data_IF_282164955095
#
_entry.id   IF_282164955095
#
_cell.length_a   1.000
_cell.length_b   1.000
_cell.length_c   1.000
_cell.angle_alpha   90.00
_cell.angle_beta   90.00
_cell.angle_gamma   90.00
#
_symmetry.space_group_name_H-M   'P 1'
#
loop_
_entity.id
_entity.type
_entity.pdbx_description
1 polymer ?
#
# COMPACT_ATOMS: atom_id res chain seq x y z
N UNK A 1 23.73 -12.28 -8.54
CA UNK A 1 23.08 -12.76 -9.06
C UNK A 1 22.14 -11.64 -10.04
N UNK A 2 21.89 -12.26 -11.50
CA UNK A 2 20.94 -11.81 -12.29
C UNK A 2 19.66 -12.03 -12.00
N UNK A 3 18.99 -10.42 -11.73
CA UNK A 3 17.17 -10.08 -11.22
C UNK A 3 17.37 -9.22 -12.48
N UNK A 4 15.85 -9.92 -12.51
CA UNK A 4 15.09 -8.12 -13.63
C UNK A 4 15.11 -6.91 -13.56
N UNK A 5 16.20 -6.16 -12.48
CA UNK A 5 16.73 -5.04 -12.41
C UNK A 5 18.13 -4.96 -12.22
N UNK A 6 18.58 -5.94 -12.95
CA UNK A 6 19.80 -6.06 -13.37
C UNK A 6 20.81 -6.97 -11.94
N UNK A 7 22.04 -6.77 -12.00
CA UNK A 7 22.98 -7.37 -11.47
C UNK A 7 22.87 -7.17 -10.00
N UNK A 8 22.50 -8.09 -8.82
CA UNK A 8 22.71 -8.04 -7.34
C UNK A 8 24.05 -8.90 -6.74
N UNK A 9 24.79 -8.29 -6.45
CA UNK A 9 26.48 -8.28 -5.67
C UNK A 9 26.02 -8.57 -3.80
N UNK A 10 26.35 -9.86 -4.12
CA UNK A 10 25.35 -9.99 -2.45
C UNK A 10 27.02 -10.88 -1.75
N UNK A 11 27.58 -9.90 -0.74
CA UNK A 11 29.16 -10.68 -0.12
C UNK A 11 29.30 -10.21 1.29
N UNK A 12 30.27 -10.72 2.09
CA UNK A 12 30.37 -10.27 3.26
C UNK A 12 31.22 -9.19 3.28
N UNK A 13 31.03 -7.91 3.75
CA UNK A 13 31.93 -7.08 4.04
C UNK A 13 32.82 -6.85 5.22
N UNK A 14 33.85 -7.16 5.61
CA UNK A 14 34.35 -7.05 6.33
C UNK A 14 34.19 -7.95 7.88
N UNK A 15 35.10 -8.20 8.33
CA UNK A 15 34.81 -9.25 9.75
C UNK A 15 34.28 -8.57 10.93
N UNK A 16 33.37 -8.66 11.12
CA UNK A 16 32.63 -8.37 12.22
C UNK A 16 30.94 -7.47 12.22
N UNK A 17 30.86 -7.55 10.94
CA UNK A 17 28.94 -6.83 11.02
C UNK A 17 28.48 -8.23 10.79
N UNK A 18 27.32 -8.40 11.19
CA UNK A 18 26.25 -8.98 11.52
C UNK A 18 25.26 -8.81 10.32
N UNK A 19 25.10 -7.80 9.91
CA UNK A 19 24.82 -7.30 8.59
C UNK A 19 24.96 -7.90 7.17
N UNK A 20 24.18 -8.50 6.59
CA UNK A 20 24.26 -8.61 4.76
C UNK A 20 23.91 -7.45 4.04
N UNK A 21 25.12 -6.31 3.38
CA UNK A 21 24.60 -5.58 3.29
C UNK A 21 24.54 -5.82 1.47
N UNK A 22 23.33 -5.34 0.87
CA UNK A 22 22.99 -5.84 -0.52
C UNK A 22 23.41 -4.50 -0.91
N UNK A 23 24.14 -4.09 -1.89
CA UNK A 23 24.20 -3.30 -2.67
C UNK A 23 24.01 -3.55 -4.08
N UNK A 24 22.86 -2.70 -4.26
CA UNK A 24 22.07 -2.79 -5.42
C UNK A 24 22.73 -1.32 -6.65
N UNK A 25 23.79 -2.18 -7.04
CA UNK A 25 24.27 -1.04 -8.52
C UNK A 25 23.46 -1.25 -9.74
N UNK A 26 22.78 0.31 -10.32
CA UNK A 26 22.27 0.02 -11.71
C UNK A 26 22.89 0.73 -12.47
N UNK A 27 23.89 0.17 -13.20
CA UNK A 27 24.22 0.99 -14.24
C UNK A 27 23.18 0.86 -15.21
N UNK A 28 23.05 2.07 -15.65
CA UNK A 28 22.08 2.86 -16.45
C UNK A 28 23.30 3.98 -17.82
N UNK A 29 23.06 2.90 -18.76
CA UNK A 29 23.84 3.56 -20.02
C UNK A 29 23.25 4.98 -20.73
N UNK A 30 21.81 4.43 -20.84
CA UNK A 30 21.06 5.57 -21.36
C UNK A 30 19.65 5.37 -20.93
N UNK A 31 19.13 6.39 -20.40
CA UNK A 31 18.01 6.65 -19.44
C UNK A 31 17.37 7.71 -20.68
N UNK A 32 16.13 6.48 -21.20
CA UNK A 32 14.84 7.47 -22.07
C UNK A 32 13.97 7.67 -20.59
N UNK A 33 13.59 8.71 -20.36
CA UNK A 33 12.20 9.48 -19.79
C UNK A 33 11.39 8.36 -19.76
N UNK A 34 10.89 7.90 -20.55
CA UNK A 34 10.09 6.42 -20.63
C UNK A 34 10.27 5.05 -20.04
N UNK A 35 11.47 5.22 -20.10
CA UNK A 35 11.91 3.96 -18.81
C UNK A 35 11.93 4.28 -17.65
N UNK A 36 12.26 5.22 -17.07
CA UNK A 36 11.42 6.14 -15.68
C UNK A 36 10.19 5.67 -15.86
N UNK A 37 9.48 6.32 -16.23
CA UNK A 37 8.17 6.25 -16.18
C UNK A 37 7.49 4.90 -16.27
N UNK A 38 7.72 3.92 -16.72
CA UNK A 38 7.80 2.28 -16.94
C UNK A 38 8.03 2.18 -15.53
N UNK A 39 8.99 2.41 -14.92
CA UNK A 39 9.17 2.16 -13.20
C UNK A 39 8.50 2.62 -12.05
N UNK A 40 7.87 4.07 -12.91
CA UNK A 40 7.19 4.34 -11.42
C UNK A 40 5.82 4.13 -11.77
N UNK A 41 5.22 3.64 -13.17
CA UNK A 41 3.89 3.12 -13.44
C UNK A 41 4.56 1.46 -13.00
N UNK A 42 4.78 0.39 -11.94
CA UNK A 42 4.93 -0.61 -12.32
C UNK A 42 3.85 -1.06 -11.35
N UNK A 43 3.45 -1.88 -11.49
CA UNK A 43 2.42 -2.21 -10.46
C UNK A 43 0.91 -2.10 -10.58
N UNK A 44 0.81 -0.23 -11.42
CA UNK A 44 -0.24 0.56 -11.79
C UNK A 44 -0.26 0.21 -13.23
N UNK A 45 -0.81 -0.84 -13.60
CA UNK A 45 -1.14 -1.40 -15.18
C UNK A 45 -2.84 -1.12 -15.32
N UNK A 46 -3.11 -0.66 -16.15
CA UNK A 46 -4.47 -0.51 -17.04
C UNK A 46 -4.87 -2.04 -16.71
N UNK A 47 -5.97 -2.22 -15.81
CA UNK A 47 -6.99 -3.63 -15.90
C UNK A 47 -6.94 -3.93 -17.40
N UNK A 48 -6.60 -5.49 -17.07
CA UNK A 48 -7.03 -6.12 -18.50
C UNK A 48 -8.39 -6.28 -18.56
N UNK A 49 -9.28 -4.97 -18.33
CA UNK A 49 -10.56 -4.97 -18.69
C UNK A 49 -10.78 -4.96 -20.39
N UNK A 50 -11.70 -5.60 -20.99
CA UNK A 50 -12.40 -6.12 -22.23
C UNK A 50 -12.54 -4.49 -22.42
N UNK A 51 -13.16 -3.53 -21.78
CA UNK A 51 -13.44 -2.26 -22.20
C UNK A 51 -12.18 -1.58 -22.96
N UNK A 52 -13.05 -0.38 -24.24
CA UNK A 52 -11.95 0.54 -24.83
C UNK A 52 -11.70 1.35 -23.85
N UNK A 53 -10.78 2.17 -23.66
CA UNK A 53 -10.28 3.38 -23.13
C UNK A 53 -11.48 3.96 -23.22
N UNK A 54 -12.31 4.28 -24.28
CA UNK A 54 -13.49 5.38 -24.46
C UNK A 54 -14.23 5.05 -24.09
N UNK A 55 -14.33 3.83 -23.65
CA UNK A 55 -15.76 3.67 -22.78
C UNK A 55 -15.29 4.03 -21.59
N UNK A 56 -14.26 3.40 -21.11
CA UNK A 56 -14.03 3.98 -19.13
C UNK A 56 -13.92 5.26 -18.92
N UNK A 57 -13.61 6.06 -20.34
CA UNK A 57 -13.54 7.90 -20.14
C UNK A 57 -15.50 8.51 -19.79
N UNK A 58 -16.20 7.60 -20.82
CA UNK A 58 -17.13 8.08 -20.75
C UNK A 58 -18.05 7.30 -19.46
N UNK A 59 -18.12 6.40 -19.25
CA UNK A 59 -18.39 5.85 -17.45
C UNK A 59 -17.86 7.07 -16.73
N UNK A 60 -16.49 7.51 -16.66
CA UNK A 60 -16.21 8.15 -15.61
C UNK A 60 -16.55 9.64 -15.48
N UNK A 61 -16.95 10.01 -16.91
CA UNK A 61 -17.95 11.38 -17.35
C UNK A 61 -19.19 11.54 -16.63
N UNK A 62 -19.74 9.86 -17.16
CA UNK A 62 -21.11 10.04 -16.34
C UNK A 62 -21.03 9.72 -15.09
N UNK A 63 -20.31 8.84 -14.61
CA UNK A 63 -20.06 9.12 -12.44
C UNK A 63 -20.24 10.67 -12.20
N UNK A 64 -19.26 11.46 -12.80
CA UNK A 64 -19.32 12.37 -12.39
C UNK A 64 -20.08 13.61 -12.05
N UNK A 65 -21.09 13.51 -13.39
CA UNK A 65 -22.12 14.06 -13.71
C UNK A 65 -23.23 13.39 -12.46
N UNK A 66 -23.75 12.55 -12.36
CA UNK A 66 -24.57 11.68 -11.54
C UNK A 66 -24.03 12.09 -9.93
N UNK A 67 -22.56 11.95 -9.78
CA UNK A 67 -22.43 12.24 -8.33
C UNK A 67 -22.07 13.62 -8.02
N UNK A 68 -21.70 14.78 -9.08
CA UNK A 68 -22.08 15.93 -8.32
C UNK A 68 -23.10 16.64 -7.67
N UNK A 69 -22.65 17.10 -6.27
CA UNK A 69 -23.52 17.91 -5.72
C UNK A 69 -23.06 18.91 -5.11
N UNK A 70 -24.08 19.74 -4.46
CA UNK A 70 -23.73 21.16 -3.94
C UNK A 70 -24.61 20.99 -2.59
N UNK A 71 -23.28 21.27 -1.76
CA UNK A 71 -23.57 21.02 0.05
C UNK A 71 -24.48 22.45 0.15
N UNK A 72 -24.97 22.67 1.40
CA UNK A 72 -25.50 23.59 1.67
C UNK A 72 -24.68 24.92 1.97
N UNK A 73 -23.11 24.77 1.95
CA UNK A 73 -22.61 25.85 2.78
C UNK A 73 -22.13 25.95 1.22
N UNK A 74 -22.62 25.63 -0.31
CA UNK A 74 -22.12 26.09 -1.34
C UNK A 74 -20.73 25.36 -1.69
N UNK A 75 -20.06 24.33 -1.33
CA UNK A 75 -19.20 23.62 -1.83
C UNK A 75 -19.75 22.75 -2.80
N UNK A 76 -19.03 22.22 -3.71
CA UNK A 76 -19.07 21.32 -4.83
C UNK A 76 -18.34 19.40 -4.21
N UNK A 77 -19.38 18.90 -3.88
CA UNK A 77 -19.47 17.36 -3.94
C UNK A 77 -19.11 16.79 -5.32
N UNK A 78 -18.15 15.69 -5.56
CA UNK A 78 -18.23 14.52 -6.02
C UNK A 78 -17.55 13.41 -5.26
N UNK A 79 -18.45 12.00 -5.69
CA UNK A 79 -18.13 11.00 -5.30
C UNK A 79 -16.87 9.94 -5.95
N UNK A 80 -15.64 9.52 -5.71
CA UNK A 80 -14.45 8.92 -5.97
C UNK A 80 -15.38 7.90 -7.52
N UNK A 81 -14.74 8.17 -8.46
CA UNK A 81 -15.18 6.98 -9.93
C UNK A 81 -14.64 5.99 -9.54
N UNK A 82 -15.05 5.00 -8.93
CA UNK A 82 -14.51 2.75 -8.57
C UNK A 82 -14.76 2.38 -9.71
N UNK A 83 -13.76 1.61 -10.16
CA UNK A 83 -13.83 0.48 -10.93
C UNK A 83 -14.08 -0.51 -10.61
N UNK A 84 -15.35 -0.63 -11.72
CA UNK A 84 -17.10 -1.79 -11.33
C UNK A 84 -16.08 -3.32 -11.56
N UNK A 85 -15.15 -3.18 -12.31
CA UNK A 85 -14.49 -4.61 -12.62
C UNK A 85 -12.98 -4.45 -11.32
N UNK A 86 -12.92 -5.09 -10.67
CA UNK A 86 -11.79 -5.24 -10.11
C UNK A 86 -11.39 -6.70 -9.51
N UNK A 87 -10.09 -7.11 -9.47
CA UNK A 87 -10.09 -8.88 -9.49
C UNK A 87 -10.17 -8.65 -7.63
N UNK A 88 -10.80 -9.72 -7.07
CA UNK A 88 -10.81 -9.81 -5.76
C UNK A 88 -9.13 -9.75 -5.28
N UNK A 89 -9.13 -8.92 -3.60
CA UNK A 89 -7.77 -8.77 -3.23
C UNK A 89 -7.43 -10.65 -2.28
N UNK A 90 -6.66 -10.86 -2.64
CA UNK A 90 -6.51 -12.05 -1.65
C UNK A 90 -5.96 -11.83 -0.37
N UNK A 91 -6.72 -12.79 0.35
CA UNK A 91 -6.46 -12.76 1.92
C UNK A 91 -4.90 -12.88 2.46
N UNK A 92 -4.39 -11.75 2.93
CA UNK A 92 -3.01 -11.66 3.57
C UNK A 92 -3.19 -11.44 5.23
N UNK A 93 -4.04 -11.64 5.75
CA UNK A 93 -4.12 -11.70 7.73
C UNK A 93 -2.86 -12.52 7.58
N UNK A 94 -2.23 -13.77 7.43
CA UNK A 94 -1.59 -14.62 7.99
C UNK A 94 -0.13 -14.01 7.68
N UNK A 95 0.21 -12.92 6.71
CA UNK A 95 1.95 -11.93 6.41
C UNK A 95 1.30 -10.81 7.42
N UNK A 96 0.01 -10.02 7.36
CA UNK A 96 -0.27 -9.09 8.26
C UNK A 96 0.02 -9.28 9.77
N UNK A 97 -0.47 -10.41 10.14
CA UNK A 97 -0.16 -10.69 11.97
C UNK A 97 1.63 -11.45 11.64
N UNK A 98 2.27 -11.99 11.42
CA UNK A 98 3.45 -12.23 11.34
C UNK A 98 4.40 -10.64 11.08
N UNK A 99 3.81 -9.14 10.42
CA UNK A 99 4.35 -8.22 10.64
C UNK A 99 4.22 -7.58 11.58
N UNK A 100 2.42 -7.91 12.42
CA UNK A 100 2.49 -7.07 13.35
C UNK A 100 3.50 -7.70 14.85
N UNK A 101 3.31 -8.62 14.57
CA UNK A 101 4.26 -9.50 15.80
C UNK A 101 5.69 -9.02 15.76
N UNK A 102 6.16 -8.92 14.57
CA UNK A 102 7.70 -8.46 14.22
C UNK A 102 7.75 -6.71 14.66
N UNK A 103 6.49 -5.94 14.71
CA UNK A 103 6.33 -4.57 14.97
C UNK A 103 6.28 -4.35 16.18
N UNK A 104 5.74 -5.83 16.69
CA UNK A 104 5.59 -4.89 18.12
C UNK A 104 7.46 -5.59 19.21
N UNK A 105 8.00 -6.70 18.90
CA UNK A 105 8.85 -7.30 19.29
C UNK A 105 9.92 -6.10 19.32
N UNK A 106 10.21 -5.34 17.91
CA UNK A 106 10.79 -4.09 17.51
C UNK A 106 10.33 -2.62 19.16
N UNK A 107 9.53 -2.72 18.73
CA UNK A 107 8.72 -1.56 19.75
C UNK A 107 9.13 -2.07 21.55
N UNK A 108 8.79 -3.25 21.55
CA UNK A 108 9.08 -3.83 23.15
C UNK A 108 10.96 -3.63 22.81
N UNK A 109 11.64 -3.31 21.90
CA UNK A 109 13.37 -3.95 21.80
C UNK A 109 13.74 -1.94 22.09
N UNK A 110 12.34 -1.15 21.34
CA UNK A 110 12.76 0.15 21.78
C UNK A 110 12.71 1.03 22.86
N UNK A 111 11.81 0.05 23.93
CA UNK A 111 11.18 0.35 25.13
C UNK A 111 9.95 2.02 24.49
N UNK A 112 9.14 1.86 22.98
CA UNK A 112 8.11 3.01 23.02
C UNK A 112 7.00 2.23 23.02
N UNK A 113 6.47 1.07 23.10
CA UNK A 113 5.37 0.05 23.14
C UNK A 113 3.96 1.10 23.50
N UNK A 114 4.44 1.90 25.17
CA UNK A 114 3.35 2.38 25.39
C UNK A 114 2.94 3.80 24.88
N UNK A 115 3.90 4.54 24.50
CA UNK A 115 3.68 5.55 23.78
C UNK A 115 2.71 5.37 22.67
N UNK A 116 3.40 4.23 21.94
CA UNK A 116 2.00 3.67 20.60
C UNK A 116 0.95 3.21 21.15
N UNK A 117 1.07 2.62 21.97
CA UNK A 117 -0.92 2.21 22.30
C UNK A 117 -1.27 3.90 22.76
N UNK A 118 -0.61 4.58 23.36
CA UNK A 118 -1.83 5.92 23.57
C UNK A 118 -1.97 6.66 22.10
N UNK A 119 -1.54 6.61 21.10
CA UNK A 119 -1.64 6.85 20.40
C UNK A 119 -3.14 5.95 19.62
N UNK A 120 -3.40 5.15 19.67
CA UNK A 120 -4.15 3.60 19.27
C UNK A 120 -5.47 4.33 20.24
N UNK A 121 -5.41 4.34 21.68
CA UNK A 121 -6.22 5.15 22.36
C UNK A 121 -6.98 6.41 22.22
N UNK A 122 -5.90 7.17 21.40
CA UNK A 122 -6.74 8.76 21.01
C UNK A 122 -7.11 8.70 19.86
N UNK A 123 -6.69 8.05 18.96
CA UNK A 123 -6.98 7.33 17.55
C UNK A 123 -8.45 6.38 17.63
N UNK A 124 -8.94 5.50 18.93
CA UNK A 124 -9.82 5.19 19.47
C UNK A 124 -11.12 6.39 19.90
N UNK A 125 -10.54 7.51 20.74
CA UNK A 125 -11.26 8.66 21.26
C UNK A 125 -11.61 9.32 20.18
N UNK A 126 -11.34 9.48 19.44
CA UNK A 126 -11.56 10.26 17.39
C UNK A 126 -12.05 10.11 16.85
N UNK A 127 -12.56 8.46 17.05
CA UNK A 127 -13.03 7.48 16.01
C UNK A 127 -12.12 7.36 14.35
N UNK A 128 -11.31 7.62 15.14
CA UNK A 128 -10.13 7.36 13.41
C UNK A 128 -10.28 6.12 13.31
N UNK A 129 -10.23 4.95 14.36
CA UNK A 129 -10.45 3.92 14.05
C UNK A 129 -11.03 2.88 15.20
N UNK A 130 -11.98 1.86 14.76
CA UNK A 130 -13.06 0.58 15.68
C UNK A 130 -11.80 -0.21 15.76
N UNK A 131 -12.43 -0.70 17.18
CA UNK A 131 -12.36 -2.49 17.40
C UNK A 131 -13.24 -3.22 16.57
N UNK A 132 -12.54 -4.02 15.85
CA UNK A 132 -13.19 -5.49 14.91
C UNK A 132 -13.67 -6.55 16.03
N UNK A 133 -15.61 -7.17 15.77
CA UNK A 133 -15.20 -8.26 16.57
C UNK A 133 -14.62 -9.30 16.35
N UNK A 134 -13.91 -10.19 16.49
CA UNK A 134 -13.30 -11.67 16.16
C UNK A 134 -14.18 -12.09 15.32
N UNK A 135 -15.68 -12.01 15.21
CA UNK A 135 -16.72 -13.29 14.47
C UNK A 135 -16.89 -12.21 13.43
N UNK A 136 -16.71 -10.86 13.08
CA UNK A 136 -16.55 -10.78 11.64
C UNK A 136 -15.16 -11.04 11.30
N UNK A 137 -14.46 -10.62 11.50
CA UNK A 137 -12.80 -11.36 11.19
C UNK A 137 -12.79 -12.62 10.74
N UNK A 138 -13.65 -13.38 11.33
CA UNK A 138 -13.84 -14.60 10.74
C UNK A 138 -14.81 -15.20 9.31
N UNK A 139 -15.90 -14.17 9.73
CA UNK A 139 -16.62 -14.10 8.45
C UNK A 139 -15.86 -13.53 7.57
N UNK A 140 -15.41 -12.79 7.01
CA UNK A 140 -14.87 -11.87 5.84
C UNK A 140 -13.32 -12.33 5.66
N UNK A 141 -13.28 -12.46 4.16
CA UNK A 141 -11.85 -12.25 3.51
C UNK A 141 -11.27 -11.07 3.51
N UNK A 142 -10.26 -10.59 4.05
CA UNK A 142 -9.79 -8.79 4.28
C UNK A 142 -8.44 -8.85 3.55
N UNK A 143 -8.20 -7.68 3.27
CA UNK A 143 -6.77 -7.18 2.94
C UNK A 143 -6.13 -6.71 3.80
N UNK A 144 -5.58 -6.96 5.29
CA UNK A 144 -4.53 -5.94 5.94
C UNK A 144 -4.12 -4.47 5.63
N UNK A 145 -3.97 -3.46 5.26
CA UNK A 145 -3.03 -2.47 5.17
C UNK A 145 -2.08 -2.76 5.88
N UNK A 146 -0.56 -2.78 5.79
CA UNK A 146 0.72 -2.71 6.63
C UNK A 146 0.62 -1.14 6.82
N UNK A 147 0.84 -1.51 8.47
CA UNK A 147 0.84 -0.18 8.99
C UNK A 147 2.53 0.15 9.30
N UNK A 148 2.64 1.44 8.80
CA UNK A 148 4.47 2.02 8.30
C UNK A 148 4.96 2.58 10.05
N UNK A 149 5.66 1.09 10.69
CA UNK A 149 6.58 1.74 11.70
C UNK A 149 7.97 2.35 11.09
N UNK A 150 7.20 3.57 10.18
CA UNK A 150 8.73 3.74 10.46
C UNK A 150 8.77 5.19 11.26
N UNK A 151 9.82 5.26 12.31
CA UNK A 151 10.35 6.10 13.53
C UNK A 151 12.07 5.67 12.76
#
# INVERSE_FOLDING_TARGET
MNTYFGWTIMGRTGEGCSASEVLLSLHVSDLRICDLWSLDSLGIKEPSISQSKSEIEEAVKDHFVRSLRRDDEGTYQVSLPWLEVHPELSDNRNIAERRLKSCVRSLQKRNCLQEYENIFKEWVSEKIIESVEPEELAREKGHFLPHPTRL
#
